data_IF_826303465533
#
_entry.id   IF_826303465533
#
_cell.length_a   1.000
_cell.length_b   1.000
_cell.length_c   1.000
_cell.angle_alpha   90.00
_cell.angle_beta   90.00
_cell.angle_gamma   90.00
#
_symmetry.space_group_name_H-M   'P 1'
#
loop_
_entity.id
_entity.type
_entity.pdbx_description
1 polymer ?
#
# COMPACT_ATOMS: atom_id res chain seq x y z
N UNK A 1 -7.67 -0.60 -22.03
CA UNK A 1 -8.43 -0.53 -20.88
C UNK A 1 -7.28 0.56 -20.06
N UNK A 2 -7.82 1.60 -19.50
CA UNK A 2 -6.75 2.98 -18.54
C UNK A 2 -6.44 2.13 -17.79
N UNK A 3 -4.82 2.29 -16.93
CA UNK A 3 -4.11 1.44 -16.22
C UNK A 3 -4.68 2.58 -14.69
N UNK A 4 -4.60 1.99 -13.24
CA UNK A 4 -4.95 2.66 -12.13
C UNK A 4 -3.67 3.22 -12.02
N UNK A 5 -2.31 2.96 -12.25
CA UNK A 5 -0.95 3.70 -12.30
C UNK A 5 -0.46 3.38 -13.56
N UNK A 6 0.68 4.38 -14.26
CA UNK A 6 1.82 4.23 -14.50
C UNK A 6 2.87 4.80 -14.13
N UNK A 7 3.92 4.26 -14.26
CA UNK A 7 5.52 5.02 -13.61
C UNK A 7 6.27 4.66 -14.56
N UNK A 8 6.93 5.38 -15.30
CA UNK A 8 7.74 5.82 -16.07
C UNK A 8 9.05 6.26 -15.64
N UNK A 9 10.44 5.41 -15.82
CA UNK A 9 11.33 6.05 -15.59
C UNK A 9 11.97 6.64 -14.28
N UNK A 10 11.13 6.46 -13.32
CA UNK A 10 11.01 7.74 -12.17
C UNK A 10 12.15 7.60 -11.35
N UNK A 11 12.91 8.43 -11.19
CA UNK A 11 14.30 8.60 -10.49
C UNK A 11 14.27 9.63 -9.23
N UNK A 12 15.18 9.54 -8.13
CA UNK A 12 14.89 10.48 -7.07
C UNK A 12 16.07 10.11 -6.48
N UNK A 13 16.85 11.67 -6.22
CA UNK A 13 18.02 11.88 -5.43
C UNK A 13 17.55 13.08 -4.17
N UNK A 14 18.53 11.79 -3.19
CA UNK A 14 18.31 13.51 -1.97
C UNK A 14 19.88 13.75 -2.04
N UNK A 15 20.09 14.74 -2.46
CA UNK A 15 21.69 15.47 -2.69
C UNK A 15 22.41 14.42 -3.53
N UNK A 16 24.04 13.60 -3.06
CA UNK A 16 24.39 12.87 -4.01
C UNK A 16 24.13 11.52 -3.94
N UNK A 17 22.94 11.14 -3.20
CA UNK A 17 22.01 9.64 -2.65
C UNK A 17 21.19 9.13 -4.15
N UNK A 18 21.19 8.54 -4.63
CA UNK A 18 20.47 8.49 -5.94
C UNK A 18 19.70 6.88 -5.04
N UNK A 19 18.40 7.33 -4.80
CA UNK A 19 17.41 6.17 -4.14
C UNK A 19 16.75 5.62 -5.19
N UNK A 20 16.44 6.07 -6.35
CA UNK A 20 15.85 5.74 -7.65
C UNK A 20 16.27 5.81 -8.92
N UNK A 21 16.77 5.29 -9.60
CA UNK A 21 17.79 4.53 -10.93
C UNK A 21 16.98 4.67 -12.35
N UNK A 22 15.85 5.24 -12.10
CA UNK A 22 14.71 5.15 -13.39
C UNK A 22 13.79 3.85 -13.37
N UNK A 23 12.66 3.79 -11.90
CA UNK A 23 11.82 2.39 -12.12
C UNK A 23 10.71 2.63 -12.77
N UNK A 24 10.25 1.57 -13.53
CA UNK A 24 9.14 1.77 -14.62
C UNK A 24 8.32 -0.01 -14.07
N UNK A 25 6.66 0.53 -13.68
CA UNK A 25 6.13 -0.69 -13.63
C UNK A 25 4.59 0.34 -13.62
N UNK A 26 3.67 -0.89 -13.94
CA UNK A 26 2.19 -0.10 -14.23
C UNK A 26 1.44 -1.30 -13.80
N UNK A 27 -0.08 -0.58 -12.97
CA UNK A 27 -0.92 -1.43 -12.18
C UNK A 27 -2.02 -1.13 -12.58
N UNK A 28 -2.66 -2.46 -12.87
CA UNK A 28 -4.51 -2.52 -13.65
C UNK A 28 -5.50 -2.33 -12.32
N UNK A 29 -6.55 -2.00 -12.95
CA UNK A 29 -7.78 -1.22 -12.04
C UNK A 29 -7.85 -2.51 -11.43
N UNK A 30 -8.31 -2.73 -10.03
CA UNK A 30 -8.90 -3.85 -9.06
C UNK A 30 -7.24 -4.89 -9.03
N UNK A 31 -6.29 -4.69 -9.33
CA UNK A 31 -5.01 -5.72 -8.90
C UNK A 31 -4.23 -4.75 -7.64
N UNK A 32 -3.75 -6.04 -6.92
CA UNK A 32 -2.47 -5.92 -6.05
C UNK A 32 -1.25 -6.49 -6.40
N UNK A 33 -0.56 -5.02 -6.84
CA UNK A 33 0.45 -4.99 -7.15
C UNK A 33 1.54 -4.63 -6.08
N UNK A 34 2.53 -5.70 -5.82
CA UNK A 34 3.95 -5.49 -4.66
C UNK A 34 5.36 -5.27 -5.09
N UNK A 35 5.73 -3.61 -4.50
CA UNK A 35 7.04 -3.99 -4.68
C UNK A 35 8.08 -4.56 -3.45
N UNK A 36 8.83 -5.64 -4.14
CA UNK A 36 9.51 -6.64 -3.09
C UNK A 36 10.69 -6.11 -3.18
N UNK A 37 11.54 -6.63 -1.70
CA UNK A 37 12.60 -6.10 -1.76
C UNK A 37 13.13 -5.55 -0.65
N UNK A 38 14.68 -5.74 -0.01
CA UNK A 38 15.31 -5.59 1.27
C UNK A 38 14.89 -4.05 1.15
N UNK A 39 15.34 -3.75 2.99
CA UNK A 39 15.14 -2.19 3.15
C UNK A 39 15.90 -1.21 2.69
N UNK A 40 15.87 -0.06 2.52
CA UNK A 40 16.94 0.56 1.28
C UNK A 40 16.14 0.56 -0.19
N UNK A 41 15.72 -0.49 -0.83
CA UNK A 41 15.59 -0.62 -2.20
C UNK A 41 14.98 0.38 -3.00
N UNK A 42 14.24 1.45 -1.90
CA UNK A 42 13.52 2.24 -3.19
C UNK A 42 12.02 2.65 -2.63
N UNK A 43 11.56 1.37 -1.83
CA UNK A 43 10.12 1.20 -2.44
C UNK A 43 8.98 2.20 -1.41
N UNK A 44 9.23 2.19 -0.67
CA UNK A 44 8.79 3.34 0.51
C UNK A 44 8.97 4.71 -0.47
N UNK A 45 9.96 5.12 -1.03
CA UNK A 45 10.31 6.39 -1.83
C UNK A 45 9.17 6.36 -3.34
N UNK A 46 9.13 5.30 -3.55
CA UNK A 46 8.35 5.32 -5.16
C UNK A 46 6.73 5.02 -4.69
N UNK A 47 6.70 4.97 -3.30
CA UNK A 47 5.13 4.88 -2.69
C UNK A 47 4.80 6.40 -2.68
N UNK A 48 5.81 7.08 -1.73
CA UNK A 48 5.62 8.60 -1.53
C UNK A 48 5.50 9.04 -2.98
N UNK A 49 6.14 8.98 -3.51
CA UNK A 49 6.16 10.05 -5.06
C UNK A 49 4.76 9.69 -5.51
N UNK A 50 4.65 8.21 -5.67
CA UNK A 50 3.02 7.91 -6.09
C UNK A 50 1.60 8.32 -5.54
N UNK A 51 2.01 8.17 -4.20
CA UNK A 51 1.30 9.36 -2.97
C UNK A 51 1.22 10.96 -2.90
N UNK A 52 1.74 11.28 -3.65
CA UNK A 52 2.12 12.51 -3.96
C UNK A 52 2.73 13.60 -2.73
N UNK A 53 3.20 12.95 -1.80
CA UNK A 53 3.95 13.27 -0.62
C UNK A 53 5.48 13.86 -1.42
N UNK A 54 5.88 13.16 -2.03
CA UNK A 54 7.60 13.21 -2.69
C UNK A 54 7.65 13.32 -3.87
N UNK A 55 8.19 14.54 -4.15
CA UNK A 55 8.15 15.03 -6.35
C UNK A 55 9.58 14.27 -6.57
N UNK A 56 9.68 13.22 -7.41
CA UNK A 56 10.52 13.13 -8.38
C UNK A 56 11.57 13.99 -8.62
N UNK A 57 12.66 13.47 -9.23
CA UNK A 57 14.24 14.00 -9.58
C UNK A 57 13.78 14.32 -11.28
N UNK A 58 13.29 12.93 -11.55
CA UNK A 58 13.14 12.93 -13.26
C UNK A 58 12.22 11.72 -13.47
N UNK A 59 11.32 11.68 -14.60
CA UNK A 59 10.45 10.57 -14.97
C UNK A 59 9.23 11.04 -14.53
N UNK A 60 8.19 10.47 -14.85
CA UNK A 60 6.77 10.44 -14.20
C UNK A 60 6.21 9.31 -14.01
N UNK A 61 4.89 9.92 -13.24
CA UNK A 61 3.75 8.61 -13.02
C UNK A 61 2.25 9.42 -13.15
N UNK A 62 1.37 8.39 -13.13
CA UNK A 62 0.31 8.77 -13.82
C UNK A 62 -0.85 8.13 -13.11
N UNK A 63 -1.33 8.66 -12.39
CA UNK A 63 -2.78 7.94 -11.43
C UNK A 63 -4.19 7.94 -12.12
N UNK A 64 -4.76 7.09 -13.02
CA UNK A 64 -5.97 6.89 -13.52
C UNK A 64 -5.68 8.38 -14.37
N UNK A 65 -4.73 7.94 -15.72
CA UNK A 65 -4.28 9.65 -16.32
C UNK A 65 -3.97 11.11 -15.98
N UNK A 66 -4.01 10.55 -14.57
CA UNK A 66 -3.73 12.01 -13.66
C UNK A 66 -2.08 12.10 -13.56
N UNK A 67 -1.76 13.04 -14.20
CA UNK A 67 -0.22 13.25 -13.98
C UNK A 67 0.09 13.66 -12.25
N UNK A 68 1.07 12.91 -11.44
CA UNK A 68 1.62 12.95 -9.80
C UNK A 68 1.82 14.51 -9.82
N UNK A 69 2.33 15.05 -10.71
CA UNK A 69 2.86 16.68 -10.41
C UNK A 69 1.77 17.72 -10.59
N UNK A 70 0.77 17.68 -12.03
CA UNK A 70 0.10 18.63 -12.12
C UNK A 70 -0.96 18.45 -11.73
N UNK A 71 -1.43 17.20 -11.51
CA UNK A 71 -2.90 16.80 -10.90
C UNK A 71 -2.86 16.47 -9.53
N UNK A 72 -1.92 16.59 -8.82
CA UNK A 72 -2.03 16.00 -7.56
C UNK A 72 -2.89 16.06 -6.51
N UNK A 73 -3.82 17.59 -6.52
CA UNK A 73 -4.78 17.69 -5.87
C UNK A 73 -5.98 16.73 -6.42
N UNK A 74 -6.70 16.82 -6.98
CA UNK A 74 -7.23 15.45 -7.94
C UNK A 74 -6.94 14.20 -7.51
N UNK A 75 -5.94 13.96 -7.82
CA UNK A 75 -5.31 12.38 -7.44
C UNK A 75 -5.59 12.01 -5.44
N UNK A 76 -5.11 13.07 -4.67
CA UNK A 76 -5.24 12.74 -3.61
C UNK A 76 -6.75 12.31 -3.55
N UNK A 77 -7.73 13.05 -4.01
CA UNK A 77 -9.17 12.74 -3.85
C UNK A 77 -9.32 11.29 -4.14
N UNK A 78 -8.74 10.41 -5.16
CA UNK A 78 -8.61 9.08 -5.08
C UNK A 78 -7.58 8.06 -4.88
N UNK A 79 -6.72 8.80 -4.12
CA UNK A 79 -6.11 7.57 -3.47
C UNK A 79 -6.36 7.52 -1.89
N UNK A 80 -5.46 6.32 -1.39
CA UNK A 80 -5.21 6.51 0.24
C UNK A 80 -3.80 5.98 0.23
N UNK A 81 -3.23 6.53 1.06
CA UNK A 81 -2.14 6.17 1.67
C UNK A 81 -1.81 5.76 2.94
N UNK A 82 -1.49 4.66 3.27
CA UNK A 82 -0.98 3.73 4.76
C UNK A 82 0.23 3.88 4.51
N UNK A 83 1.27 4.26 5.93
CA UNK A 83 2.89 4.40 5.53
C UNK A 83 2.48 3.13 6.45
N UNK A 84 4.05 2.69 6.47
CA UNK A 84 4.62 1.94 8.00
C UNK A 84 4.56 2.42 9.31
N UNK A 85 4.81 3.29 9.49
CA UNK A 85 5.00 3.94 10.81
C UNK A 85 3.55 4.74 10.53
N UNK A 86 2.40 4.38 10.30
CA UNK A 86 1.23 5.42 10.97
C UNK A 86 0.88 5.52 12.35
N UNK A 87 0.84 6.23 13.04
CA UNK A 87 -0.44 6.11 14.01
C UNK A 87 -1.40 6.50 14.43
N UNK A 88 -2.15 6.13 15.48
CA UNK A 88 -3.47 6.65 15.57
C UNK A 88 -3.53 7.41 16.74
N UNK A 89 -4.29 8.20 16.97
CA UNK A 89 -4.43 8.93 18.39
C UNK A 89 -5.13 7.95 19.69
N UNK A 90 -4.06 7.91 20.64
CA UNK A 90 -3.77 6.72 21.94
C UNK A 90 -5.01 7.08 23.01
N UNK A 91 -5.52 8.25 22.95
CA UNK A 91 -6.28 9.35 23.92
C UNK A 91 -7.66 8.65 23.41
N UNK A 92 -7.85 8.45 22.26
CA UNK A 92 -9.43 8.73 21.44
C UNK A 92 -9.78 6.64 21.73
N UNK A 93 -10.97 6.48 21.44
CA UNK A 93 -11.81 4.91 21.18
C UNK A 93 -11.06 4.60 19.83
N UNK A 94 -11.55 3.59 19.57
CA UNK A 94 -11.30 3.30 17.91
C UNK A 94 -12.54 3.72 17.21
N UNK A 95 -13.69 4.05 18.04
CA UNK A 95 -15.07 4.33 16.92
C UNK A 95 -14.32 6.06 17.33
N UNK A 96 -14.19 6.81 18.06
CA UNK A 96 -13.98 7.84 17.73
C UNK A 96 -13.06 8.37 17.25
N UNK A 97 -12.02 7.56 16.33
CA UNK A 97 -10.84 7.61 15.79
C UNK A 97 -11.98 7.86 14.26
N UNK A 98 -12.31 6.64 14.47
CA UNK A 98 -13.24 6.58 12.88
C UNK A 98 -13.76 7.95 12.48
N UNK A 99 -14.74 8.06 13.51
CA UNK A 99 -15.67 9.36 13.41
C UNK A 99 -14.66 10.64 13.12
N UNK A 100 -13.97 10.73 13.99
CA UNK A 100 -13.39 11.91 13.76
C UNK A 100 -12.19 11.88 11.98
N UNK A 101 -11.90 10.74 11.45
CA UNK A 101 -11.54 10.40 10.44
C UNK A 101 -12.65 10.65 9.40
N UNK A 102 -14.06 10.16 9.75
CA UNK A 102 -14.72 10.52 8.52
C UNK A 102 -15.16 12.15 8.16
N UNK A 103 -15.42 12.48 9.66
CA UNK A 103 -15.24 14.42 9.57
C UNK A 103 -14.82 15.18 8.50
N UNK A 104 -13.51 14.38 8.79
CA UNK A 104 -12.26 14.66 7.50
C UNK A 104 -12.57 14.93 5.91
N UNK A 105 -13.59 13.48 6.08
CA UNK A 105 -13.50 13.02 4.36
C UNK A 105 -14.41 13.49 3.99
N UNK A 106 -15.54 13.76 4.84
CA UNK A 106 -16.89 14.36 4.51
C UNK A 106 -18.04 14.91 4.87
N UNK A 107 -18.08 16.07 4.50
CA UNK A 107 -18.92 16.76 5.04
C UNK A 107 -20.90 16.48 5.55
N UNK A 108 -20.86 15.32 4.71
CA UNK A 108 -22.16 15.15 4.91
C UNK A 108 -22.44 13.54 5.60
N UNK A 109 -23.10 13.72 6.83
CA UNK A 109 -23.42 12.98 7.79
C UNK A 109 -23.55 11.63 7.65
N UNK A 110 -24.41 11.50 6.47
CA UNK A 110 -24.91 10.43 5.98
C UNK A 110 -23.69 9.21 5.21
N UNK A 111 -23.12 10.14 4.48
CA UNK A 111 -21.28 9.80 4.08
C UNK A 111 -20.80 9.45 5.71
N UNK A 112 -20.65 10.58 6.39
CA UNK A 112 -19.78 9.90 7.35
C UNK A 112 -20.10 8.70 8.03
N UNK A 113 -21.44 8.33 8.42
CA UNK A 113 -21.81 7.36 8.89
C UNK A 113 -21.57 5.77 7.77
N UNK A 114 -21.60 6.01 6.62
CA UNK A 114 -21.11 5.20 5.53
C UNK A 114 -19.59 4.42 6.07
N UNK A 115 -18.79 5.58 5.90
CA UNK A 115 -17.14 5.35 6.14
C UNK A 115 -17.32 4.69 7.74
N UNK A 116 -18.20 4.88 8.87
CA UNK A 116 -17.35 4.49 10.00
C UNK A 116 -18.25 3.13 9.71
N UNK A 117 -19.04 2.44 9.77
CA UNK A 117 -19.93 1.47 9.36
C UNK A 117 -18.64 0.54 8.59
N UNK A 118 -18.46 0.68 7.28
CA UNK A 118 -17.41 0.20 6.66
C UNK A 118 -15.90 0.06 6.77
N UNK A 119 -15.61 1.27 7.99
CA UNK A 119 -14.11 0.71 8.61
C UNK A 119 -14.30 -0.21 9.87
N UNK A 120 -15.50 0.13 10.40
CA UNK A 120 -15.88 -0.91 11.51
C UNK A 120 -16.10 -2.40 11.17
N UNK A 121 -16.97 -2.62 9.98
CA UNK A 121 -16.98 -3.96 9.31
C UNK A 121 -15.42 -4.16 8.70
N UNK A 122 -14.44 -3.73 8.13
CA UNK A 122 -13.40 -3.84 7.68
C UNK A 122 -12.34 -4.40 9.12
N UNK A 123 -12.09 -3.72 10.19
CA UNK A 123 -11.68 -3.68 11.58
C UNK A 123 -11.51 -5.18 11.91
N UNK A 124 -12.63 -5.78 11.90
CA UNK A 124 -13.29 -6.78 12.82
C UNK A 124 -13.26 -6.98 14.51
N UNK A 125 -12.90 -5.83 14.53
CA UNK A 125 -12.87 -5.44 16.07
C UNK A 125 -14.09 -5.56 16.88
N UNK A 126 -15.23 -5.32 16.31
CA UNK A 126 -16.37 -5.48 17.28
C UNK A 126 -16.42 -4.35 18.48
N UNK A 127 -17.06 -4.92 19.33
CA UNK A 127 -17.29 -4.08 20.55
C UNK A 127 -15.69 -3.38 21.15
N UNK A 128 -14.53 -4.30 20.75
CA UNK A 128 -13.11 -2.73 21.11
C UNK A 128 -13.04 -2.16 20.18
N UNK A 129 -13.79 -1.46 19.62
CA UNK A 129 -13.77 -0.17 18.80
C UNK A 129 -14.63 1.01 20.23
N UNK A 130 -14.81 0.25 21.09
CA UNK A 130 -15.16 1.28 22.14
C UNK A 130 -14.15 1.43 23.05
N UNK A 131 -13.00 0.60 23.23
CA UNK A 131 -11.97 0.45 23.85
C UNK A 131 -10.96 1.48 23.55
N UNK A 132 -10.10 2.43 24.12
CA UNK A 132 -9.00 3.69 23.61
C UNK A 132 -7.85 3.01 23.21
N UNK A 133 -7.61 3.19 22.30
CA UNK A 133 -6.49 2.66 21.32
C UNK A 133 -5.44 2.88 21.94
N UNK A 134 -5.22 3.45 22.98
CA UNK A 134 -4.03 3.29 23.55
C UNK A 134 -3.91 1.81 24.02
N UNK A 135 -4.89 1.02 24.79
CA UNK A 135 -5.04 -0.22 24.96
C UNK A 135 -4.70 -1.50 23.96
N UNK A 136 -4.66 -1.14 22.50
CA UNK A 136 -4.42 -1.72 21.29
C UNK A 136 -3.33 -2.92 21.63
N UNK A 137 -3.00 -3.61 20.85
CA UNK A 137 -2.54 -4.24 20.41
C UNK A 137 -2.10 -4.28 19.12
N UNK A 138 -0.73 -4.10 18.53
CA UNK A 138 0.05 -3.53 17.10
C UNK A 138 -0.97 -3.87 15.76
N UNK A 139 -1.50 -5.03 16.71
CA UNK A 139 -2.33 -5.72 14.70
C UNK A 139 -3.46 -5.34 15.13
N UNK A 140 -4.50 -4.57 16.59
CA UNK A 140 -5.54 -3.92 16.56
C UNK A 140 -5.23 -2.87 15.92
N UNK A 141 -4.12 -1.90 16.38
CA UNK A 141 -3.63 -0.89 15.68
C UNK A 141 -3.61 -0.90 14.41
N UNK A 142 -3.33 -1.49 13.71
CA UNK A 142 -3.01 -1.51 12.34
C UNK A 142 -4.13 -2.39 11.40
N UNK A 143 -5.34 -2.58 11.72
CA UNK A 143 -6.16 -3.51 10.92
C UNK A 143 -7.25 -1.71 11.65
N UNK A 144 -7.02 -1.22 12.32
CA UNK A 144 -8.00 0.40 12.47
C UNK A 144 -7.59 0.98 11.69
N UNK A 145 -5.71 1.78 11.47
CA UNK A 145 -5.55 2.07 10.28
C UNK A 145 -5.47 1.91 8.84
N UNK A 146 -5.43 0.54 8.58
CA UNK A 146 -6.12 -0.49 7.47
C UNK A 146 -7.91 0.56 7.31
N UNK A 147 -8.39 0.13 7.85
CA UNK A 147 -9.57 0.31 7.57
C UNK A 147 -10.07 1.89 7.26
N UNK A 148 -9.47 2.71 7.93
CA UNK A 148 -9.34 4.30 8.20
C UNK A 148 -9.27 4.47 6.25
N UNK A 149 -7.83 3.56 6.13
CA UNK A 149 -7.26 4.11 4.94
C UNK A 149 -8.19 3.87 3.94
N UNK A 150 -9.08 2.31 3.64
CA UNK A 150 -9.83 2.10 2.55
C UNK A 150 -11.20 2.56 2.70
N UNK A 151 -12.01 2.89 3.97
CA UNK A 151 -13.18 3.20 4.19
C UNK A 151 -13.92 4.29 3.11
N UNK A 152 -13.05 4.81 2.30
CA UNK A 152 -13.36 6.28 1.09
C UNK A 152 -13.95 5.42 0.28
N UNK A 153 -13.32 4.13 0.19
CA UNK A 153 -13.41 3.07 -1.41
C UNK A 153 -12.64 4.05 -2.25
N UNK A 154 -11.06 4.52 -2.18
CA UNK A 154 -10.12 5.05 -3.06
C UNK A 154 -10.29 4.09 -4.31
N UNK A 155 -9.71 4.48 -5.31
CA UNK A 155 -9.68 4.05 -6.54
C UNK A 155 -8.19 3.30 -6.46
N UNK A 156 -7.08 3.61 -5.84
CA UNK A 156 -6.03 3.13 -5.54
C UNK A 156 -5.38 3.64 -4.23
N UNK A 157 -5.24 2.31 -3.33
CA UNK A 157 -4.61 2.24 -1.81
C UNK A 157 -3.13 2.06 -2.13
N UNK A 158 -2.47 2.94 -1.44
CA UNK A 158 -1.06 2.89 -1.55
C UNK A 158 -0.35 2.51 0.01
N UNK A 159 0.15 1.19 0.56
CA UNK A 159 0.17 0.78 1.59
C UNK A 159 1.46 0.34 1.50
N UNK A 160 2.03 0.99 2.76
CA UNK A 160 3.92 0.66 2.57
C UNK A 160 4.25 -0.43 3.94
N UNK A 161 4.32 -1.53 3.67
CA UNK A 161 4.83 -2.68 4.72
C UNK A 161 3.88 -3.19 5.77
N UNK A 162 2.53 -3.14 4.87
CA UNK A 162 1.26 -3.47 5.87
C UNK A 162 1.03 -4.50 6.91
N UNK A 163 1.98 -5.58 7.37
CA UNK A 163 2.63 -6.64 7.94
C UNK A 163 3.31 -6.81 8.87
N UNK A 164 4.24 -5.74 8.84
CA UNK A 164 5.91 -5.26 9.30
C UNK A 164 5.57 -5.45 10.87
N UNK A 165 6.05 -6.33 11.27
CA UNK A 165 6.12 -6.49 12.87
C UNK A 165 4.75 -6.86 14.01
N UNK A 166 4.03 -7.71 12.55
CA UNK A 166 2.66 -8.44 13.63
C UNK A 166 3.42 -9.61 13.23
N UNK A 167 2.21 -10.26 14.13
CA UNK A 167 1.98 -11.89 14.32
C UNK A 167 1.52 -12.57 13.43
N UNK A 168 1.75 -13.66 13.22
CA UNK A 168 1.26 -14.95 12.08
C UNK A 168 -0.46 -14.19 12.10
N UNK A 169 -1.49 -14.34 12.99
CA UNK A 169 -2.48 -14.76 13.29
C UNK A 169 -3.22 -13.21 12.38
N UNK A 170 -2.29 -12.06 13.04
CA UNK A 170 -2.82 -10.29 12.97
C UNK A 170 -2.31 -10.27 11.01
N UNK A 171 -1.16 -10.66 10.63
CA UNK A 171 -0.84 -10.73 9.01
C UNK A 171 -1.75 -11.40 8.31
N UNK A 172 -2.28 -11.95 8.52
CA UNK A 172 -3.39 -13.30 7.85
C UNK A 172 -4.57 -12.31 7.77
N UNK A 173 -4.82 -11.79 8.85
CA UNK A 173 -6.08 -11.14 8.76
C UNK A 173 -5.87 -9.44 7.90
N UNK A 174 -4.87 -8.92 8.14
CA UNK A 174 -4.44 -7.58 7.38
C UNK A 174 -4.82 -8.00 5.83
N UNK A 175 -3.73 -9.19 5.76
CA UNK A 175 -3.73 -9.91 4.26
C UNK A 175 -5.46 -9.72 3.46
N UNK A 176 -6.43 -10.84 4.28
CA UNK A 176 -7.51 -10.97 4.00
C UNK A 176 -8.40 -9.24 4.29
N UNK A 177 -7.73 -8.72 4.56
CA UNK A 177 -8.74 -7.58 4.49
C UNK A 177 -8.36 -6.71 3.13
N UNK A 178 -7.04 -6.78 2.86
CA UNK A 178 -6.50 -6.26 1.62
C UNK A 178 -6.94 -6.73 0.48
N UNK A 179 -7.07 -7.84 0.64
CA UNK A 179 -7.81 -8.67 -0.70
C UNK A 179 -9.19 -8.57 -0.79
N UNK A 180 -9.83 -8.56 0.01
CA UNK A 180 -11.21 -8.15 0.08
C UNK A 180 -11.93 -6.73 -0.31
N UNK A 181 -10.89 -6.05 -0.06
CA UNK A 181 -11.04 -4.36 -1.09
C UNK A 181 -10.73 -4.24 -2.09
N UNK A 182 -10.01 -5.44 -2.56
CA UNK A 182 -9.12 -5.17 -3.99
C UNK A 182 -10.96 -6.18 -4.81
N UNK A 183 -11.37 -6.86 -4.08
CA UNK A 183 -12.42 -7.36 -5.19
C UNK A 183 -13.56 -6.35 -5.75
N UNK A 184 -13.91 -5.42 -4.74
CA UNK A 184 -14.62 -4.12 -5.21
C UNK A 184 -14.18 -3.24 -6.35
N UNK A 185 -13.22 -3.64 -6.98
CA UNK A 185 -11.87 -2.46 -7.88
C UNK A 185 -11.43 -2.14 -7.15
N UNK A 186 -10.92 -1.90 -6.51
CA UNK A 186 -9.65 -1.21 -6.01
C UNK A 186 -8.70 -1.51 -6.19
N UNK A 187 -7.46 -0.68 -7.28
CA UNK A 187 -6.07 -1.35 -6.75
C UNK A 187 -5.25 -0.83 -5.99
N UNK A 188 -4.20 -2.19 -5.48
CA UNK A 188 -3.52 -1.76 -4.83
C UNK A 188 -2.15 -1.69 -4.84
N UNK A 189 -1.11 -0.51 -4.26
CA UNK A 189 0.14 -0.43 -4.76
C UNK A 189 0.84 -0.98 -2.83
N UNK A 190 1.47 -1.41 -2.98
CA UNK A 190 2.11 -2.46 -1.60
C UNK A 190 3.42 -2.30 -1.68
N UNK A 191 4.08 -2.11 -0.45
CA UNK A 191 5.38 -3.09 -0.26
C UNK A 191 5.61 -3.53 0.74
N UNK A 192 6.96 -4.42 0.30
CA UNK A 192 7.35 -5.55 1.39
C UNK A 192 8.59 -6.16 1.68
N UNK A 193 8.94 -6.28 2.63
CA UNK A 193 10.44 -7.04 2.31
C UNK A 193 10.03 -8.51 2.98
N UNK A 194 9.04 -8.98 3.37
CA UNK A 194 8.52 -10.24 3.33
C UNK A 194 7.60 -11.13 1.91
N UNK A 195 8.92 -11.36 1.29
CA UNK A 195 8.63 -12.12 0.12
C UNK A 195 7.73 -13.22 -0.05
N UNK A 196 7.88 -14.14 1.30
CA UNK A 196 6.85 -15.21 1.38
C UNK A 196 5.22 -14.69 1.87
N UNK A 197 4.93 -13.46 2.51
CA UNK A 197 3.64 -13.29 2.45
C UNK A 197 2.87 -13.13 1.09
N UNK A 198 3.44 -12.06 0.45
CA UNK A 198 3.21 -11.01 -0.58
C UNK A 198 2.99 -12.54 -1.83
N UNK A 199 3.66 -13.64 -1.67
CA UNK A 199 3.01 -14.81 -2.93
C UNK A 199 1.85 -15.27 -2.92
N UNK A 200 1.70 -14.85 -1.56
CA UNK A 200 -0.21 -15.39 -1.20
C UNK A 200 -1.00 -14.50 -1.21
N UNK A 201 -0.41 -12.96 -1.48
CA UNK A 201 -1.27 -11.66 -1.47
C UNK A 201 -1.44 -10.97 -3.03
N UNK A 202 -0.63 -10.60 -3.59
CA UNK A 202 -0.19 -9.92 -4.70
C UNK A 202 -0.39 -10.63 -6.25
N UNK A 203 -1.12 -10.24 -7.40
CA UNK A 203 -1.31 -10.64 -8.36
C UNK A 203 -0.08 -10.40 -9.41
N UNK A 204 0.60 -9.36 -8.91
CA UNK A 204 1.71 -9.55 -9.97
C UNK A 204 2.94 -8.39 -8.37
N UNK A 205 4.30 -8.31 -8.80
CA UNK A 205 5.16 -7.98 -8.35
C UNK A 205 6.17 -7.14 -9.09
N UNK A 206 6.98 -6.54 -8.63
CA UNK A 206 8.65 -6.18 -9.03
C UNK A 206 9.53 -6.19 -7.74
N UNK A 207 10.47 -6.86 -8.43
CA UNK A 207 11.40 -7.30 -7.42
C UNK A 207 12.92 -5.75 -7.51
N UNK A 208 12.85 -5.57 -6.67
CA UNK A 208 13.45 -4.26 -6.24
C UNK A 208 14.66 -4.32 -5.65
N UNK A 209 15.29 -3.97 -5.97
CA UNK A 209 16.93 -3.57 -5.54
C UNK A 209 17.53 -2.61 -5.68
N UNK A 210 18.57 -2.10 -4.50
CA UNK A 210 18.90 -0.31 -4.89
C UNK A 210 18.32 0.55 -5.90
N UNK A 211 17.28 0.94 -5.99
CA UNK A 211 16.60 2.06 -6.69
C UNK A 211 15.95 1.44 -7.63
N UNK A 212 16.67 0.31 -8.46
CA UNK A 212 15.91 -0.34 -9.72
C UNK A 212 14.99 -1.60 -9.62
N UNK A 213 13.97 -2.04 -10.23
CA UNK A 213 13.72 -3.11 -10.87
C UNK A 213 13.82 -4.06 -11.68
N UNK A 214 14.40 -4.97 -11.30
CA UNK A 214 15.22 -6.47 -11.69
C UNK A 214 14.24 -7.23 -12.39
N UNK A 215 12.91 -7.41 -12.23
CA UNK A 215 11.87 -7.89 -12.81
C UNK A 215 10.94 -7.84 -12.57
N UNK A 216 9.72 -8.06 -13.20
CA UNK A 216 8.27 -8.09 -12.80
C UNK A 216 7.30 -9.25 -13.71
N UNK A 217 6.47 -9.54 -12.53
CA UNK A 217 5.77 -10.92 -12.99
C UNK A 217 4.41 -11.10 -12.09
N UNK A 218 3.56 -12.26 -11.90
CA UNK A 218 3.59 -12.73 -11.15
C UNK A 218 3.99 -13.79 -10.21
N UNK A 219 3.47 -13.92 -8.86
CA UNK A 219 4.69 -14.95 -8.11
C UNK A 219 4.68 -15.98 -8.88
N UNK A 220 4.06 -16.87 -9.33
CA UNK A 220 4.32 -17.96 -9.86
C UNK A 220 4.91 -17.89 -11.30
N UNK A 221 4.56 -17.33 -12.18
CA UNK A 221 5.50 -16.43 -13.50
C UNK A 221 6.65 -16.78 -13.46
N UNK A 222 7.31 -15.74 -12.04
CA UNK A 222 8.20 -15.47 -11.62
C UNK A 222 8.98 -17.03 -11.47
N UNK A 223 9.06 -17.48 -10.50
CA UNK A 223 9.03 -18.58 -9.48
C UNK A 223 9.39 -19.71 -10.47
N UNK A 224 8.12 -20.01 -12.53
CA UNK A 224 8.99 -20.77 -12.95
C UNK A 224 9.63 -20.38 -14.30
N UNK A 225 10.18 -18.90 -14.34
CA UNK A 225 11.36 -18.33 -14.86
C UNK A 225 12.40 -18.80 -14.65
N UNK A 226 12.56 -18.71 -13.14
CA UNK A 226 13.89 -18.63 -12.35
C UNK A 226 13.87 -20.48 -11.66
N UNK A 227 13.29 -21.41 -11.96
CA UNK A 227 13.34 -22.52 -11.18
C UNK A 227 13.50 -22.43 -10.06
N UNK A 228 12.76 -21.46 -9.62
CA UNK A 228 12.35 -21.64 -7.87
C UNK A 228 11.68 -22.17 -7.36
N UNK A 229 11.67 -22.19 -6.10
CA UNK A 229 10.55 -23.02 -4.68
C UNK A 229 9.95 -21.55 -4.59
N UNK A 230 10.13 -20.70 -4.61
CA UNK A 230 9.64 -19.21 -3.66
C UNK A 230 10.36 -17.97 -4.46
N UNK A 231 9.50 -16.81 -3.86
CA UNK A 231 9.88 -15.94 -4.45
C UNK A 231 11.42 -14.85 -3.45
N UNK A 232 11.68 -15.48 -2.17
CA UNK A 232 12.99 -15.33 -2.09
C UNK A 232 13.77 -15.88 -2.50
N UNK A 233 14.36 -16.95 -2.85
CA UNK A 233 14.45 -17.54 -3.55
C UNK A 233 15.24 -16.93 -4.96
N UNK A 234 14.31 -16.63 -5.61
CA UNK A 234 13.69 -15.81 -6.65
C UNK A 234 14.56 -14.53 -7.00
N UNK A 235 14.60 -13.88 -5.76
CA UNK A 235 14.85 -12.75 -5.43
C UNK A 235 16.78 -12.70 -5.23
N UNK A 236 16.92 -13.70 -4.45
CA UNK A 236 18.41 -13.69 -4.24
C UNK A 236 19.06 -14.27 -5.55
N UNK A 237 18.55 -14.81 -6.59
CA UNK A 237 18.97 -15.64 -7.74
C UNK A 237 19.06 -13.93 -9.05
N UNK A 238 18.12 -12.99 -9.31
CA UNK A 238 18.04 -11.67 -9.66
C UNK A 238 18.78 -10.74 -9.13
N UNK A 239 19.22 -10.71 -8.20
CA UNK A 239 20.07 -9.63 -7.34
C UNK A 239 21.59 -10.03 -7.18
N UNK A 240 21.87 -11.24 -7.15
CA UNK A 240 23.34 -11.80 -7.47
C UNK A 240 24.21 -11.66 -8.87
N UNK A 241 23.41 -11.55 -10.24
CA UNK A 241 23.41 -11.22 -11.25
C UNK A 241 23.65 -9.94 -11.79
#
# INVERSE_FOLDING_TARGET
MEQALVVENLKKSYGKFEALHGVSFEVAPGEIFALIGPNGAGKTTTLRIVATILQPTSGTAHVYGMDIQKDAARIREVISYLPEEAGAYKNLTGLGYLSFMAELFASDTAVQREYIQRASDITGLGERLRDKIGTYSKGMTRKLLLSRAVMTRPKLAIIDEPTSGLDVVAAIDIRESIRRSAVDGMAVLLSSHNMLEIEYLSDRVAIVDKGTIHDVGTPQGLKDKYGKANLEEVFVQVVKQ
#
